data_IF_590435303365
#
_entry.id   IF_590435303365
#
_cell.length_a   1.000
_cell.length_b   1.000
_cell.length_c   1.000
_cell.angle_alpha   90.00
_cell.angle_beta   90.00
_cell.angle_gamma   90.00
#
_symmetry.space_group_name_H-M   'P 1'
#
loop_
_entity.id
_entity.type
_entity.pdbx_description
1 polymer ?
#
# COMPACT_ATOMS: atom_id res chain seq x y z
N UNK A 1 8.62 -3.80 36.02
CA UNK A 1 7.65 -3.69 35.63
C UNK A 1 7.82 -3.06 34.30
N UNK A 2 7.10 -3.98 33.14
CA UNK A 2 7.10 -3.93 32.12
C UNK A 2 5.61 -2.91 31.61
N UNK A 3 6.58 -1.35 31.34
CA UNK A 3 5.71 -0.32 30.81
C UNK A 3 5.02 -0.96 30.09
N UNK A 4 3.84 -1.59 29.13
CA UNK A 4 2.84 -1.62 28.27
C UNK A 4 3.42 -0.53 27.04
N UNK A 5 4.33 -0.47 26.45
CA UNK A 5 4.70 0.03 25.39
C UNK A 5 3.50 0.41 24.17
N UNK A 6 2.66 1.55 24.93
CA UNK A 6 1.54 1.11 23.99
C UNK A 6 1.77 1.86 22.25
N UNK A 7 1.67 0.88 22.03
CA UNK A 7 1.84 0.45 20.26
C UNK A 7 1.50 1.30 19.29
N UNK A 8 0.92 2.77 19.85
CA UNK A 8 0.76 3.82 19.50
C UNK A 8 0.32 4.87 20.20
N UNK A 9 1.48 5.54 20.57
CA UNK A 9 1.23 6.64 21.25
C UNK A 9 0.95 7.82 20.19
N UNK A 10 0.08 8.31 19.65
CA UNK A 10 -0.18 9.05 18.67
C UNK A 10 -0.11 10.52 19.90
N UNK A 11 0.55 11.90 18.56
CA UNK A 11 -0.56 13.27 19.14
C UNK A 11 -1.45 13.55 19.05
N UNK A 12 -1.95 14.65 19.19
CA UNK A 12 -3.16 15.23 18.61
C UNK A 12 -2.99 15.40 17.39
N UNK A 13 -2.14 15.92 16.45
CA UNK A 13 -2.18 16.61 15.62
C UNK A 13 -2.02 15.61 14.83
N UNK A 14 -0.86 14.15 14.94
CA UNK A 14 -1.00 12.99 14.56
C UNK A 14 -2.81 12.42 14.32
N UNK A 15 -3.45 12.31 15.23
CA UNK A 15 -4.75 12.09 15.24
C UNK A 15 -5.80 12.86 14.35
N UNK A 16 -5.39 14.23 14.52
CA UNK A 16 -6.44 15.52 13.21
C UNK A 16 -5.78 14.87 12.12
N UNK A 17 -4.55 14.48 11.60
CA UNK A 17 -4.42 14.44 10.45
C UNK A 17 -4.85 13.00 9.92
N UNK A 18 -4.85 12.21 10.54
CA UNK A 18 -5.56 10.59 10.05
C UNK A 18 -6.90 10.73 10.32
N UNK A 19 -7.81 11.61 11.01
CA UNK A 19 -9.02 11.72 10.84
C UNK A 19 -9.40 12.20 9.59
N UNK A 20 -8.31 13.37 9.17
CA UNK A 20 -8.53 13.79 7.50
C UNK A 20 -8.49 13.17 6.74
N UNK A 21 -7.23 12.00 6.87
CA UNK A 21 -6.96 10.99 5.65
C UNK A 21 -7.46 9.93 6.12
N UNK A 22 -8.42 9.39 6.72
CA UNK A 22 -10.08 8.24 6.57
C UNK A 22 -10.75 8.50 5.91
N UNK A 23 -10.89 10.33 6.16
CA UNK A 23 -12.89 11.14 5.89
C UNK A 23 -12.01 10.64 4.35
N UNK A 24 -11.00 10.93 3.50
CA UNK A 24 -10.37 11.14 2.19
C UNK A 24 -10.73 10.28 1.86
N UNK A 25 -10.31 8.91 2.39
CA UNK A 25 -10.06 7.73 2.32
C UNK A 25 -11.58 7.33 1.74
N UNK A 26 -12.15 7.19 2.68
CA UNK A 26 -14.13 7.02 2.33
C UNK A 26 -14.87 7.50 1.37
N UNK A 27 -14.49 8.46 0.83
CA UNK A 27 -14.72 9.38 -0.37
C UNK A 27 -13.92 8.73 -1.74
N UNK A 28 -12.98 8.57 -1.61
CA UNK A 28 -11.97 7.46 -2.45
C UNK A 28 -12.45 6.29 -3.13
N UNK A 29 -12.90 5.35 -1.76
CA UNK A 29 -13.83 4.07 -1.66
C UNK A 29 -14.91 4.07 -2.49
N UNK A 30 -15.70 4.95 -2.33
CA UNK A 30 -16.70 4.93 -2.99
C UNK A 30 -16.70 5.35 -4.57
N UNK A 31 -15.66 5.78 -4.97
CA UNK A 31 -15.25 6.50 -6.28
C UNK A 31 -15.69 5.33 -7.18
N UNK A 32 -16.38 5.34 -8.40
CA UNK A 32 -16.25 3.77 -9.29
C UNK A 32 -15.34 3.57 -9.98
N UNK A 33 -14.83 2.68 -11.03
CA UNK A 33 -13.87 2.48 -11.38
C UNK A 33 -13.56 3.51 -12.79
N UNK A 34 -13.04 4.90 -12.13
CA UNK A 34 -12.88 5.60 -13.31
C UNK A 34 -11.84 5.83 -14.39
N UNK A 35 -10.51 5.29 -13.51
CA UNK A 35 -9.53 5.92 -14.06
C UNK A 35 -8.98 4.21 -14.82
N UNK A 36 -8.44 4.54 -16.46
CA UNK A 36 -7.20 3.98 -17.09
C UNK A 36 -6.37 2.88 -15.99
N UNK A 37 -5.88 3.36 -15.27
CA UNK A 37 -4.93 2.14 -14.90
C UNK A 37 -5.14 2.06 -13.10
N UNK A 38 -6.72 2.07 -13.18
CA UNK A 38 -7.04 0.93 -12.01
C UNK A 38 -6.43 -0.19 -11.90
N UNK A 39 -6.28 -1.10 -10.84
CA UNK A 39 -6.17 -2.22 -11.17
C UNK A 39 -7.72 -3.42 -11.13
N UNK A 40 -8.47 -2.85 -10.88
CA UNK A 40 -9.82 -2.89 -10.80
C UNK A 40 -10.15 -3.39 -12.40
N UNK A 41 -9.72 -2.24 -13.14
CA UNK A 41 -9.64 -2.30 -14.90
C UNK A 41 -9.35 -3.37 -15.32
N UNK A 42 -7.78 -3.19 -15.07
CA UNK A 42 -6.39 -4.35 -15.29
C UNK A 42 -7.31 -6.24 -14.76
N UNK A 43 -7.83 -6.12 -13.51
CA UNK A 43 -8.47 -7.62 -13.24
C UNK A 43 -10.23 -7.64 -13.66
N UNK A 44 -10.79 -6.94 -14.37
CA UNK A 44 -12.04 -6.37 -14.69
C UNK A 44 -11.26 -7.35 -16.62
N UNK A 45 -10.46 -6.59 -17.05
CA UNK A 45 -9.82 -7.28 -18.28
C UNK A 45 -9.00 -8.56 -18.60
N UNK A 46 -8.38 -9.28 -17.47
CA UNK A 46 -8.14 -9.75 -17.52
C UNK A 46 -9.00 -11.42 -17.01
N UNK A 47 -10.34 -11.39 -16.55
CA UNK A 47 -11.11 -12.15 -16.07
C UNK A 47 -12.64 -12.10 -16.94
N UNK A 48 -12.68 -10.94 -17.86
CA UNK A 48 -13.68 -10.81 -18.86
C UNK A 48 -13.31 -11.77 -20.30
N UNK A 49 -14.09 -12.61 -20.67
CA UNK A 49 -14.05 -13.34 -21.94
C UNK A 49 -13.13 -13.06 -22.85
N UNK A 50 -12.80 -11.69 -22.95
CA UNK A 50 -11.91 -11.05 -23.66
C UNK A 50 -10.82 -11.65 -23.66
N UNK A 51 -9.80 -11.64 -22.89
CA UNK A 51 -8.41 -12.41 -22.32
C UNK A 51 -8.68 -13.89 -22.25
N UNK A 52 -9.15 -14.66 -22.19
CA UNK A 52 -9.30 -16.19 -22.62
C UNK A 52 -9.47 -16.48 -24.16
N UNK A 53 -10.10 -15.68 -25.42
CA UNK A 53 -10.01 -15.28 -26.22
C UNK A 53 -9.29 -15.46 -27.33
N UNK A 54 -8.51 -14.22 -26.86
CA UNK A 54 -7.38 -13.38 -27.55
C UNK A 54 -5.77 -14.27 -27.24
N UNK A 55 -4.91 -14.73 -28.31
CA UNK A 55 -3.84 -15.56 -28.15
C UNK A 55 -3.07 -14.56 -27.92
N UNK A 56 -2.11 -15.19 -26.50
CA UNK A 56 -0.77 -14.31 -26.28
C UNK A 56 0.20 -13.62 -26.90
N UNK A 57 -0.02 -14.51 -28.42
CA UNK A 57 1.39 -13.23 -29.29
C UNK A 57 0.58 -12.20 -29.82
N UNK A 58 -1.02 -12.32 -29.83
CA UNK A 58 -1.54 -10.84 -30.41
C UNK A 58 -1.51 -9.57 -30.09
N UNK A 59 -0.88 -9.63 -28.26
CA UNK A 59 -1.22 -8.73 -27.38
C UNK A 59 0.54 -8.07 -27.57
N UNK A 60 1.47 -7.94 -28.53
CA UNK A 60 2.49 -7.24 -28.54
C UNK A 60 2.56 -6.14 -29.93
N UNK A 61 1.39 -6.61 -30.37
CA UNK A 61 1.45 -5.65 -31.74
C UNK A 61 0.03 -4.67 -31.57
N UNK A 62 -0.80 -4.58 -30.51
CA UNK A 62 -1.88 -4.05 -30.16
C UNK A 62 -1.47 -2.86 -28.76
N UNK A 63 -1.49 -1.65 -28.68
CA UNK A 63 -1.39 -0.75 -27.63
C UNK A 63 -3.28 -0.73 -27.19
N UNK A 64 -3.15 -2.42 -26.71
CA UNK A 64 -4.65 -2.48 -25.93
C UNK A 64 -4.40 -2.29 -23.91
N UNK A 65 -5.04 -1.62 -23.48
CA UNK A 65 -4.80 -1.59 -21.63
C UNK A 65 -4.96 -2.84 -21.02
N UNK A 66 -5.50 -3.74 -21.72
CA UNK A 66 -5.97 -5.51 -21.24
C UNK A 66 -4.23 -5.81 -21.54
N UNK A 67 -3.83 -5.72 -22.28
CA UNK A 67 -2.41 -6.90 -22.89
C UNK A 67 -1.64 -6.16 -22.22
N UNK A 68 -1.15 -4.95 -21.65
CA UNK A 68 -0.10 -4.50 -20.68
C UNK A 68 -0.04 -4.90 -19.31
N UNK A 69 -0.88 -5.29 -18.19
CA UNK A 69 -0.71 -5.00 -17.08
C UNK A 69 -0.25 -6.51 -16.42
N UNK A 70 -0.81 -7.15 -17.09
CA UNK A 70 -0.58 -8.96 -16.28
C UNK A 70 0.74 -9.08 -17.08
N UNK A 71 1.62 -8.67 -17.79
CA UNK A 71 3.17 -9.62 -18.06
C UNK A 71 4.01 -8.68 -17.16
N UNK A 72 3.42 -7.26 -16.83
CA UNK A 72 4.48 -6.30 -16.04
C UNK A 72 4.23 -6.33 -14.84
N UNK A 73 3.30 -7.08 -13.92
CA UNK A 73 2.60 -7.04 -12.57
C UNK A 73 1.91 -7.97 -12.12
N UNK A 74 2.44 -9.21 -12.22
CA UNK A 74 2.36 -10.53 -11.91
C UNK A 74 2.10 -10.88 -10.57
N UNK A 75 2.47 -10.13 -9.47
CA UNK A 75 2.52 -10.52 -8.20
C UNK A 75 1.36 -9.94 -7.52
N UNK A 76 0.60 -8.35 -8.02
CA UNK A 76 -0.39 -7.73 -7.27
C UNK A 76 -1.58 -8.34 -7.80
N UNK A 77 -1.51 -9.02 -9.18
CA UNK A 77 -2.50 -9.96 -9.10
C UNK A 77 -3.27 -11.04 -8.22
N UNK A 78 -2.17 -11.76 -7.30
CA UNK A 78 -2.05 -13.13 -6.91
C UNK A 78 -1.72 -12.41 -5.68
N UNK A 79 -1.41 -11.35 -4.98
CA UNK A 79 -1.61 -10.29 -3.76
C UNK A 79 -2.77 -9.94 -3.44
N UNK A 80 -3.50 -9.50 -4.23
CA UNK A 80 -4.95 -8.11 -4.37
C UNK A 80 -5.99 -8.54 -4.80
N UNK A 81 -5.82 -9.73 -6.06
CA UNK A 81 -6.59 -9.55 -7.32
C UNK A 81 -7.44 -10.93 -6.96
N UNK A 82 -6.40 -12.36 -6.66
CA UNK A 82 -7.14 -13.14 -6.90
C UNK A 82 -7.93 -13.82 -4.48
N UNK A 83 -7.06 -13.30 -4.24
CA UNK A 83 -7.66 -13.38 -2.93
C UNK A 83 -9.22 -12.32 -2.39
N UNK A 84 -8.71 -10.90 -3.02
CA UNK A 84 -9.90 -10.24 -3.34
C UNK A 84 -11.17 -10.71 -3.92
N UNK A 85 -11.00 -11.30 -5.00
CA UNK A 85 -12.09 -11.93 -6.19
C UNK A 85 -12.63 -12.67 -5.22
N UNK A 86 -12.27 -13.63 -4.67
CA UNK A 86 -12.95 -14.78 -4.09
C UNK A 86 -13.25 -14.79 -2.44
N UNK A 87 -12.98 -13.36 -1.46
CA UNK A 87 -13.51 -12.93 -0.54
C UNK A 87 -14.57 -12.22 -0.71
N UNK A 88 -14.92 -11.35 -1.80
CA UNK A 88 -15.64 -10.35 -2.05
C UNK A 88 -16.24 -10.04 -3.44
N UNK A 89 -15.77 -11.16 -4.33
CA UNK A 89 -16.80 -10.88 -5.38
C UNK A 89 -16.09 -10.00 -6.35
N UNK A 90 -16.67 -9.40 -7.31
CA UNK A 90 -16.40 -8.20 -8.47
C UNK A 90 -16.56 -7.05 -7.43
N UNK A 91 -16.24 -6.53 -6.36
CA UNK A 91 -16.27 -5.19 -5.89
C UNK A 91 -14.61 -4.55 -5.31
N UNK A 92 -14.68 -3.48 -6.06
CA UNK A 92 -13.60 -3.16 -5.89
C UNK A 92 -13.32 -2.08 -4.53
N UNK A 93 -13.95 -1.33 -3.60
CA UNK A 93 -13.55 -0.76 -2.53
C UNK A 93 -12.58 -1.85 -1.60
N UNK A 94 -12.67 -2.92 -1.44
CA UNK A 94 -12.29 -4.05 -0.15
C UNK A 94 -10.71 -4.25 -0.61
N UNK A 95 -10.50 -4.13 -1.72
CA UNK A 95 -9.17 -4.10 -1.92
C UNK A 95 -8.40 -2.90 -2.33
N UNK A 96 -9.00 -1.49 -2.94
CA UNK A 96 -8.53 -0.46 -2.43
C UNK A 96 -7.95 -0.12 -0.83
N UNK A 97 -9.52 -0.88 -0.32
CA UNK A 97 -8.72 -0.26 1.45
C UNK A 97 -7.96 -1.48 1.67
N UNK A 98 -7.70 -3.02 1.63
CA UNK A 98 -6.58 -3.29 1.91
C UNK A 98 -5.30 -2.86 1.23
N UNK A 99 -4.94 -1.87 0.56
CA UNK A 99 -3.84 -1.17 -0.12
C UNK A 99 -3.65 0.16 0.86
N UNK A 100 -4.57 0.91 0.73
CA UNK A 100 -4.37 1.53 1.49
C UNK A 100 -4.12 1.37 3.41
N UNK A 101 -4.32 0.09 3.98
CA UNK A 101 -3.88 -0.38 4.86
C UNK A 101 -2.82 -0.45 4.98
N UNK A 102 -2.31 -1.23 4.26
CA UNK A 102 -0.82 -1.20 3.69
C UNK A 102 0.33 -0.14 3.52
N UNK A 103 -0.37 0.46 3.11
CA UNK A 103 0.29 2.15 2.99
C UNK A 103 0.31 2.98 4.37
N UNK A 104 -0.80 2.60 5.06
CA UNK A 104 -0.94 3.47 6.28
C UNK A 104 0.27 2.24 7.36
N UNK A 105 0.44 1.20 7.37
CA UNK A 105 1.50 0.47 7.91
C UNK A 105 2.66 0.63 7.71
N UNK A 106 3.23 0.82 6.55
CA UNK A 106 4.24 1.43 6.08
C UNK A 106 4.46 2.72 6.10
N UNK A 107 3.53 3.37 6.50
CA UNK A 107 3.84 4.86 6.97
C UNK A 107 4.14 4.83 8.81
N UNK A 108 3.63 4.06 9.49
CA UNK A 108 3.60 3.68 11.14
C UNK A 108 5.43 2.83 11.07
N UNK A 109 5.52 1.99 10.59
CA UNK A 109 6.48 1.47 10.63
C UNK A 109 8.07 2.43 10.08
N UNK A 110 7.70 3.24 9.07
CA UNK A 110 8.85 4.71 8.99
C UNK A 110 8.91 5.63 9.99
N UNK A 111 7.54 5.91 10.58
CA UNK A 111 7.00 6.83 11.65
C UNK A 111 8.08 5.87 12.65
N UNK A 112 8.04 4.93 13.35
CA UNK A 112 8.41 4.25 14.36
C UNK A 112 10.13 4.16 14.28
N UNK A 113 11.01 4.00 13.14
CA UNK A 113 12.10 4.09 12.55
C UNK A 113 12.23 5.73 12.81
N UNK A 114 11.83 6.53 12.22
CA UNK A 114 12.08 7.92 12.32
C UNK A 114 12.26 8.03 13.75
N UNK A 115 11.88 7.96 14.67
CA UNK A 115 11.05 8.20 16.18
C UNK A 115 12.50 7.65 16.99
N UNK A 116 12.83 6.68 16.68
CA UNK A 116 14.09 5.94 17.05
C UNK A 116 15.14 6.21 17.01
N UNK A 117 15.38 6.55 15.52
CA UNK A 117 16.88 6.88 15.48
C UNK A 117 17.09 8.40 15.35
N UNK A 118 16.00 9.11 15.49
CA UNK A 118 16.32 11.11 15.50
C UNK A 118 15.01 11.54 16.53
N UNK A 119 13.80 11.63 16.43
CA UNK A 119 13.32 12.44 17.54
C UNK A 119 11.27 12.31 17.19
N UNK A 120 11.11 11.90 18.47
CA UNK A 120 9.94 12.04 18.05
C UNK A 120 8.89 13.22 17.03
N UNK A 121 9.16 13.70 16.65
CA UNK A 121 8.87 14.90 15.48
C UNK A 121 9.04 14.58 14.39
N UNK A 122 10.68 14.10 14.42
CA UNK A 122 10.85 13.83 12.88
C UNK A 122 9.58 12.43 12.18
N UNK A 123 9.30 11.68 13.73
CA UNK A 123 8.36 10.78 13.45
C UNK A 123 7.33 11.16 12.88
N UNK A 124 6.58 12.08 13.17
CA UNK A 124 5.58 12.80 13.03
C UNK A 124 5.56 13.57 11.61
N UNK A 125 6.66 13.85 11.50
CA UNK A 125 7.01 14.79 9.83
C UNK A 125 6.64 13.86 9.00
N UNK A 126 7.70 12.26 9.09
CA UNK A 126 8.09 11.72 8.36
C UNK A 126 5.89 10.95 8.16
N UNK A 127 5.69 10.74 8.88
CA UNK A 127 4.06 9.90 8.98
C UNK A 127 3.46 11.45 8.06
N UNK A 128 3.46 12.83 8.28
CA UNK A 128 2.62 13.06 7.23
C UNK A 128 3.24 13.86 5.76
N UNK A 129 4.08 14.00 5.52
CA UNK A 129 5.04 13.68 4.27
C UNK A 129 4.75 12.33 3.24
N UNK A 130 4.84 11.34 4.17
CA UNK A 130 4.60 9.96 3.49
C UNK A 130 3.31 10.13 2.74
N UNK A 131 2.22 10.29 4.18
CA UNK A 131 0.78 10.20 3.83
C UNK A 131 0.29 11.24 2.73
N UNK A 132 0.72 12.50 2.96
CA UNK A 132 0.37 13.41 1.67
C UNK A 132 0.97 13.38 0.45
N UNK A 133 1.87 12.66 0.58
CA UNK A 133 2.39 12.71 -0.62
C UNK A 133 2.07 12.32 -2.05
N UNK A 134 2.06 13.24 -2.80
CA UNK A 134 0.55 12.92 -3.89
C UNK A 134 0.73 11.07 -4.41
N UNK A 135 2.13 10.72 -4.74
CA UNK A 135 2.62 9.13 -5.40
C UNK A 135 1.29 8.36 -4.04
N UNK A 136 0.91 8.71 -2.63
CA UNK A 136 0.12 7.55 -1.74
C UNK A 136 -0.90 8.01 -1.21
N UNK A 137 -1.22 9.45 -1.77
CA UNK A 137 -2.68 9.61 -1.98
C UNK A 137 -3.07 9.02 -2.99
N UNK A 138 -3.25 9.43 -4.12
CA UNK A 138 -3.29 9.40 -5.72
C UNK A 138 -3.26 7.50 -6.09
N UNK A 139 -2.20 7.39 -5.62
CA UNK A 139 -1.66 5.58 -6.19
C UNK A 139 -1.82 4.70 -4.72
N UNK A 140 -1.80 5.09 -3.99
CA UNK A 140 -1.89 4.09 -2.31
C UNK A 140 -3.30 3.68 -2.19
N UNK A 141 -4.16 4.69 -2.80
CA UNK A 141 -5.34 4.10 -2.33
C UNK A 141 -6.00 2.88 -3.49
N UNK A 142 -5.17 2.79 -4.55
CA UNK A 142 -5.43 1.87 -5.62
C UNK A 142 -4.50 0.97 -5.96
N UNK A 143 -4.86 -0.59 -5.76
CA UNK A 143 -3.82 -1.27 -5.74
C UNK A 143 -2.86 -1.20 -7.14
N UNK A 144 -1.55 -0.74 -6.44
CA UNK A 144 0.06 -0.46 -7.23
C UNK A 144 1.07 -0.81 -6.43
N UNK A 145 1.90 -0.96 -7.30
CA UNK A 145 3.42 -2.00 -6.87
C UNK A 145 3.74 -0.78 -6.09
N UNK A 146 4.14 0.61 -6.96
CA UNK A 146 4.99 1.18 -6.23
C UNK A 146 4.79 1.79 -5.24
N UNK A 147 3.62 2.25 -4.64
CA UNK A 147 2.99 2.73 -3.39
C UNK A 147 3.36 1.14 -2.55
N UNK A 148 2.62 -0.27 -3.12
CA UNK A 148 3.12 -1.39 -2.10
C UNK A 148 4.41 -1.65 -1.66
N UNK A 149 5.87 -1.59 -2.17
CA UNK A 149 6.95 -1.69 -2.54
C UNK A 149 7.39 -0.69 -1.68
N UNK A 150 7.09 0.03 -1.89
CA UNK A 150 7.71 1.78 -0.29
C UNK A 150 7.44 0.97 0.79
N UNK A 151 5.54 0.32 0.77
CA UNK A 151 5.44 0.70 2.31
C UNK A 151 6.04 -0.88 2.97
N UNK A 152 6.18 -1.82 1.94
CA UNK A 152 7.43 -2.91 2.11
C UNK A 152 8.89 -2.39 2.68
N UNK A 153 9.58 -1.58 1.68
CA UNK A 153 10.68 -1.37 2.15
C UNK A 153 10.48 -0.07 3.57
N UNK A 154 9.78 0.37 3.47
CA UNK A 154 9.92 1.06 4.73
C UNK A 154 9.62 0.22 6.20
N UNK A 155 8.99 -0.89 6.31
CA UNK A 155 8.98 -2.09 7.14
C UNK A 155 10.08 -3.10 7.26
N UNK A 156 10.64 -3.50 5.84
CA UNK A 156 11.81 -3.82 6.17
C UNK A 156 13.07 -3.01 6.93
N UNK A 157 12.90 -1.68 6.72
CA UNK A 157 13.98 -0.80 7.12
C UNK A 157 13.62 -0.75 8.66
N UNK A 158 12.27 -0.78 8.87
CA UNK A 158 12.24 -0.34 10.57
C UNK A 158 12.78 -1.93 11.12
N UNK A 159 12.49 -2.99 10.75
CA UNK A 159 12.25 -4.47 11.19
C UNK A 159 14.16 -4.50 11.25
N UNK A 160 14.49 -4.19 9.97
CA UNK A 160 16.19 -4.68 9.99
C UNK A 160 16.77 -3.39 10.86
N UNK A 161 16.71 -2.19 11.46
CA UNK A 161 17.14 -1.62 12.36
C UNK A 161 16.70 -1.91 14.04
N UNK A 162 15.67 -2.58 14.13
CA UNK A 162 15.36 -3.22 15.17
C UNK A 162 16.63 -4.85 15.84
N UNK A 163 16.87 -5.12 14.53
CA UNK A 163 17.65 -6.75 14.64
C UNK A 163 18.83 -6.01 14.62
N UNK A 164 19.07 -5.27 14.26
CA UNK A 164 20.77 -4.57 14.18
C UNK A 164 20.73 -3.94 16.17
N UNK A 165 20.24 -3.08 15.93
CA UNK A 165 19.90 -2.61 17.63
C UNK A 165 19.92 -3.50 18.89
N UNK A 166 19.05 -4.78 18.72
CA UNK A 166 19.34 -5.85 19.41
C UNK A 166 20.59 -6.55 19.34
N UNK A 167 21.31 -7.05 18.22
CA UNK A 167 22.67 -7.21 18.23
C UNK A 167 23.70 -6.37 18.68
N UNK A 168 23.54 -5.20 18.52
CA UNK A 168 24.68 -4.44 19.23
C UNK A 168 24.35 -4.61 21.16
N UNK A 169 23.39 -4.60 20.80
CA UNK A 169 23.05 -4.49 22.86
C UNK A 169 23.62 -6.21 23.20
N UNK A 170 23.60 -7.32 22.66
CA UNK A 170 23.83 -8.54 22.90
C UNK A 170 25.53 -8.83 22.30
N UNK A 171 26.12 -7.73 22.53
CA UNK A 171 27.37 -7.38 22.28
C UNK A 171 28.17 -8.49 21.08
N UNK A 172 27.39 -8.97 20.03
CA UNK A 172 27.48 -10.26 18.35
C UNK A 172 27.62 -9.17 17.54
N UNK A 173 27.89 -8.11 17.58
CA UNK A 173 28.23 -7.05 16.56
C UNK A 173 28.91 -5.63 17.12
#
# INVERSE_FOLDING_TARGET
>A
MAEKKRFLSLTNSEIIFLACWVIWLLSWLKELPIHRHDFNTAQWMLHSWWFLEEPLPTCAGISRLSCWYYPTHPPLVHLFGIPGLVLFGWVTWPIRLLQAMIILWGAFELRALAQRIATPAAGSMVLFIFLASPMLILYGAIPNYEPTVVALLCALMNRTSLYLDDKKISGII
#
